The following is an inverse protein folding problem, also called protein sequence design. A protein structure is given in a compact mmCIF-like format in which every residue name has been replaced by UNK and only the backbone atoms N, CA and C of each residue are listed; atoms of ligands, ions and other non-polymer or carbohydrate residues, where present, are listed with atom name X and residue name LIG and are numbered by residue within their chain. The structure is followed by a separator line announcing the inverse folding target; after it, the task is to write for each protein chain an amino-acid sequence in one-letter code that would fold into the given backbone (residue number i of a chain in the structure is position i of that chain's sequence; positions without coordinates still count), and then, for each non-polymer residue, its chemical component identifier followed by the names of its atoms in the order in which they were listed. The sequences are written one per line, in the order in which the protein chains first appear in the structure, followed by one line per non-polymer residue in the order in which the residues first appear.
data_IF_560401952980
#
_entry.id   IF_560401952980
#
_cell.length_a   1.000
_cell.length_b   1.000
_cell.length_c   1.000
_cell.angle_alpha   90.00
_cell.angle_beta   90.00
_cell.angle_gamma   90.00
#
_symmetry.space_group_name_H-M   'P 1'
#
loop_
_entity.id
_entity.type
_entity.pdbx_description
1 polymer ?
#
# COMPACT_ATOMS: atom_id res chain seq x y z
N UNK A 1 27.37 -48.84 -59.57
CA UNK A 1 26.85 -47.82 -59.06
C UNK A 1 27.63 -47.47 -58.39
N UNK A 2 27.93 -46.25 -57.71
CA UNK A 2 28.97 -45.97 -57.18
C UNK A 2 28.88 -45.00 -56.14
N UNK A 3 29.44 -45.48 -54.61
CA UNK A 3 28.94 -44.56 -53.91
C UNK A 3 29.76 -43.10 -53.95
N UNK A 4 29.09 -42.27 -53.59
CA UNK A 4 29.19 -40.79 -53.49
C UNK A 4 29.69 -40.30 -51.85
N UNK A 5 30.56 -39.86 -50.82
CA UNK A 5 31.12 -39.54 -49.94
C UNK A 5 29.94 -38.61 -49.46
N UNK A 6 29.92 -38.88 -47.84
CA UNK A 6 29.60 -38.04 -47.17
C UNK A 6 30.37 -36.66 -47.00
N UNK A 7 29.87 -35.61 -47.06
CA UNK A 7 30.72 -34.60 -46.54
C UNK A 7 28.96 -33.21 -46.75
N UNK A 8 28.76 -33.06 -45.88
CA UNK A 8 28.58 -31.62 -45.47
C UNK A 8 28.10 -30.79 -44.19
N UNK A 9 28.68 -30.52 -43.26
CA UNK A 9 28.17 -29.59 -42.03
C UNK A 9 26.87 -30.07 -40.94
N UNK A 10 28.13 -30.31 -39.83
CA UNK A 10 27.23 -29.92 -38.67
C UNK A 10 26.63 -28.63 -38.60
N UNK A 11 25.09 -29.28 -38.19
CA UNK A 11 24.23 -28.55 -37.45
C UNK A 11 24.63 -28.60 -36.24
N UNK A 12 25.50 -28.82 -35.61
CA UNK A 12 25.54 -28.41 -34.00
C UNK A 12 24.27 -27.64 -33.22
N UNK A 13 23.21 -28.62 -33.60
CA UNK A 13 22.30 -28.10 -32.40
C UNK A 13 22.30 -27.32 -31.35
N UNK A 14 22.37 -26.40 -31.42
CA UNK A 14 23.06 -25.09 -30.47
C UNK A 14 21.68 -25.11 -29.85
N UNK A 15 21.18 -26.23 -28.95
CA UNK A 15 20.00 -26.21 -28.10
C UNK A 15 20.58 -24.85 -26.92
N UNK A 16 20.08 -23.90 -27.12
CA UNK A 16 20.04 -22.79 -26.11
C UNK A 16 19.15 -23.86 -25.21
N UNK A 17 19.76 -24.28 -23.81
CA UNK A 17 19.91 -23.83 -22.85
C UNK A 17 19.84 -23.22 -22.64
N UNK A 18 18.40 -22.28 -22.97
CA UNK A 18 17.63 -21.31 -22.04
C UNK A 18 17.21 -22.38 -20.83
N UNK A 19 18.42 -22.27 -19.86
CA UNK A 19 18.33 -22.47 -18.54
C UNK A 19 17.22 -21.69 -18.22
N UNK A 20 15.78 -21.23 -19.05
CA UNK A 20 14.91 -21.05 -17.88
C UNK A 20 15.68 -21.55 -16.37
N UNK A 21 16.00 -20.20 -15.70
CA UNK A 21 15.75 -19.90 -14.45
C UNK A 21 14.39 -19.53 -14.17
N UNK A 22 13.52 -20.82 -14.51
CA UNK A 22 12.39 -21.47 -14.10
C UNK A 22 12.95 -21.65 -12.35
N UNK A 23 12.85 -20.72 -11.49
CA UNK A 23 12.64 -20.46 -10.33
C UNK A 23 11.58 -21.13 -10.20
N UNK A 24 11.43 -22.49 -9.59
CA UNK A 24 10.44 -23.44 -8.83
C UNK A 24 9.34 -21.98 -8.17
N UNK A 25 8.63 -22.24 -8.69
CA UNK A 25 7.63 -20.87 -8.16
C UNK A 25 6.59 -22.43 -7.23
N UNK A 26 7.24 -22.44 -6.31
CA UNK A 26 7.01 -23.36 -5.31
C UNK A 26 5.86 -22.82 -4.89
N UNK A 27 4.97 -23.75 -5.01
CA UNK A 27 3.08 -23.55 -4.93
C UNK A 27 3.50 -22.50 -3.50
N UNK A 28 2.91 -21.40 -3.39
CA UNK A 28 3.28 -20.29 -2.53
C UNK A 28 2.39 -20.74 -1.31
N UNK A 29 2.76 -20.92 0.00
CA UNK A 29 1.90 -21.25 0.87
C UNK A 29 0.94 -19.89 0.80
N UNK A 30 -0.93 -20.33 1.22
CA UNK A 30 -1.30 -19.72 1.49
C UNK A 30 -2.24 -19.46 3.38
N UNK A 31 -2.83 -18.58 3.11
CA UNK A 31 -3.06 -18.12 4.67
C UNK A 31 -5.17 -17.55 4.10
N UNK A 32 -5.89 -18.08 4.95
CA UNK A 32 -7.23 -17.44 4.74
C UNK A 32 -8.03 -16.66 6.05
N UNK A 33 -8.36 -15.67 5.04
CA UNK A 33 -8.93 -14.64 5.82
C UNK A 33 -10.40 -14.15 5.73
N UNK A 34 -11.17 -13.94 6.72
CA UNK A 34 -12.82 -13.86 6.66
C UNK A 34 -13.65 -12.24 7.83
N UNK A 35 -14.14 -12.30 7.57
CA UNK A 35 -14.66 -11.17 8.79
C UNK A 35 -15.41 -10.06 7.99
N UNK A 36 -15.68 -8.67 8.91
CA UNK A 36 -16.48 -7.76 8.77
C UNK A 36 -15.89 -6.81 7.35
N UNK A 37 -16.35 -6.17 6.76
CA UNK A 37 -15.70 -4.67 6.19
C UNK A 37 -16.57 -3.73 6.33
N UNK A 38 -16.04 -2.49 6.35
CA UNK A 38 -16.52 -1.20 7.20
C UNK A 38 -16.00 0.27 6.81
N UNK A 39 -16.56 0.98 5.73
CA UNK A 39 -16.05 2.21 5.56
C UNK A 39 -16.54 3.35 6.34
N UNK A 40 -15.84 4.27 6.17
CA UNK A 40 -16.41 5.15 7.46
C UNK A 40 -17.89 4.60 8.57
N UNK A 41 -17.24 3.61 9.41
CA UNK A 41 -18.02 3.08 10.13
C UNK A 41 -19.25 2.29 9.50
N UNK A 42 -19.45 2.11 8.32
CA UNK A 42 -20.71 1.75 7.68
C UNK A 42 -20.33 0.52 7.02
N UNK A 43 -21.15 -0.11 6.82
CA UNK A 43 -20.84 -1.66 6.37
C UNK A 43 -20.71 -1.79 4.74
N UNK A 44 -19.75 -1.99 4.07
CA UNK A 44 -19.25 -1.72 2.68
C UNK A 44 -20.31 -2.56 1.58
N UNK A 45 -20.87 -2.30 0.71
CA UNK A 45 -21.65 -2.52 -0.11
C UNK A 45 -21.48 -4.25 -0.90
N UNK A 46 -22.33 -5.24 -1.56
CA UNK A 46 -22.09 -6.12 -1.65
C UNK A 46 -21.33 -5.46 -3.38
N UNK A 47 -20.72 -6.45 -3.71
CA UNK A 47 -19.67 -6.20 -5.23
C UNK A 47 -18.48 -5.14 -4.58
N UNK A 48 -17.94 -5.06 -3.24
CA UNK A 48 -16.57 -4.50 -2.82
C UNK A 48 -15.55 -5.48 -3.36
N UNK A 49 -14.33 -4.72 -3.63
CA UNK A 49 -13.14 -6.46 -3.71
C UNK A 49 -12.41 -5.94 -2.56
N UNK A 50 -12.07 -6.51 -2.38
CA UNK A 50 -10.97 -6.72 -1.12
C UNK A 50 -9.40 -7.17 -1.71
N UNK A 51 -8.54 -6.44 -1.78
CA UNK A 51 -7.51 -7.07 -2.46
C UNK A 51 -6.43 -7.11 -1.03
N UNK A 52 -5.74 -8.30 -0.68
CA UNK A 52 -4.13 -8.54 -0.22
C UNK A 52 -3.05 -7.84 -1.38
N UNK A 53 -2.26 -7.38 -0.39
CA UNK A 53 -1.07 -7.25 -1.09
C UNK A 53 0.35 -7.47 -0.15
N UNK A 54 1.52 -8.19 -0.26
CA UNK A 54 2.85 -8.13 0.14
C UNK A 54 3.74 -7.76 -0.50
N UNK A 55 4.64 -6.11 0.12
CA UNK A 55 5.75 -5.26 0.11
C UNK A 55 5.16 -4.86 -1.61
N UNK A 56 3.67 -4.40 -1.41
CA UNK A 56 3.09 -3.90 -2.55
C UNK A 56 2.30 -4.65 -3.43
N UNK A 57 3.09 -5.98 -4.00
CA UNK A 57 2.62 -6.50 -4.67
C UNK A 57 1.05 -7.68 -4.41
N UNK A 58 0.66 -7.57 -5.40
CA UNK A 58 -0.72 -8.66 -5.14
C UNK A 58 -0.54 -9.92 -4.78
N UNK A 59 -1.32 -9.94 -3.84
CA UNK A 59 -1.29 -11.11 -2.91
C UNK A 59 -2.44 -12.19 -3.12
N UNK A 60 -3.51 -11.31 -2.99
CA UNK A 60 -5.00 -12.30 -3.45
C UNK A 60 -5.61 -11.24 -3.44
N UNK A 61 -7.44 -11.40 -4.02
CA UNK A 61 -8.38 -10.85 -3.57
C UNK A 61 -9.73 -11.18 -2.95
N UNK A 62 -10.63 -10.95 -3.00
CA UNK A 62 -12.22 -11.30 -2.68
C UNK A 62 -13.50 -10.50 -3.00
N UNK A 63 -13.98 -11.05 -3.92
CA UNK A 63 -15.62 -10.31 -4.07
C UNK A 63 -16.31 -10.35 -3.35
N UNK A 64 -16.82 -8.99 -2.14
CA UNK A 64 -17.90 -9.22 -1.40
C UNK A 64 -19.10 -9.64 -2.17
N UNK A 65 -20.16 -10.98 -1.57
CA UNK A 65 -21.45 -11.17 -1.96
C UNK A 65 -22.53 -10.72 -0.76
N UNK A 66 -21.85 -10.06 0.59
CA UNK A 66 -23.06 -9.52 1.05
C UNK A 66 -22.57 -8.34 1.96
N UNK A 67 -23.63 -7.58 2.42
CA UNK A 67 -23.35 -6.17 2.49
C UNK A 67 -22.13 -6.45 4.30
N UNK A 68 -21.24 -5.34 4.42
CA UNK A 68 -20.53 -5.30 5.84
C UNK A 68 -19.66 -6.49 5.69
N UNK A 69 -19.31 -8.13 4.85
CA UNK A 69 -18.58 -8.91 5.02
C UNK A 69 -17.67 -9.30 3.91
N UNK A 70 -16.22 -10.14 4.15
CA UNK A 70 -15.77 -10.50 3.36
C UNK A 70 -15.77 -12.05 4.13
N UNK A 71 -16.05 -13.13 2.93
CA UNK A 71 -15.90 -14.68 3.45
C UNK A 71 -16.90 -15.10 4.67
N UNK A 72 -16.59 -15.78 5.21
CA UNK A 72 -17.39 -16.54 6.69
C UNK A 72 -16.89 -17.71 7.29
N UNK A 73 -16.95 -17.82 8.42
CA UNK A 73 -16.36 -18.65 9.32
C UNK A 73 -16.21 -20.06 9.31
N UNK A 74 -17.84 -20.55 8.48
CA UNK A 74 -18.12 -21.56 8.32
C UNK A 74 -16.76 -22.45 7.57
N UNK A 75 -16.78 -23.69 7.44
CA UNK A 75 -15.83 -24.88 6.54
C UNK A 75 -16.59 -24.67 5.33
N UNK A 76 -16.21 -24.24 4.30
CA UNK A 76 -16.72 -24.23 3.08
C UNK A 76 -17.39 -22.80 2.56
N UNK A 77 -17.52 -21.53 3.51
CA UNK A 77 -17.79 -20.37 2.82
C UNK A 77 -16.61 -19.67 2.42
N UNK A 78 -16.80 -19.07 1.42
CA UNK A 78 -15.54 -18.57 0.57
C UNK A 78 -14.43 -17.79 1.77
N UNK A 79 -13.33 -17.92 1.12
CA UNK A 79 -12.68 -16.45 2.01
C UNK A 79 -11.27 -16.26 1.52
N UNK A 80 -11.12 -14.76 1.73
CA UNK A 80 -9.62 -14.64 1.15
C UNK A 80 -8.90 -15.28 0.93
N UNK A 81 -8.14 -15.55 0.32
CA UNK A 81 -6.83 -16.36 0.40
C UNK A 81 -5.81 -15.47 0.06
N UNK A 82 -4.81 -15.66 0.16
CA UNK A 82 -3.33 -14.99 -0.17
C UNK A 82 -2.38 -15.74 0.48
N UNK A 83 -1.47 -15.35 -1.07
CA UNK A 83 -0.07 -16.57 -1.01
C UNK A 83 0.90 -15.57 -0.79
N UNK A 84 1.72 -16.35 -0.15
CA UNK A 84 3.04 -15.46 0.44
C UNK A 84 3.98 -16.56 1.22
N UNK A 85 5.19 -15.89 1.37
CA UNK A 85 5.94 -16.32 2.62
C UNK A 85 6.26 -15.87 4.41
N UNK A 86 6.17 -17.09 4.98
CA UNK A 86 6.42 -16.87 6.62
C UNK A 86 7.01 -15.48 6.69
N UNK A 87 6.23 -14.66 7.73
CA UNK A 87 6.25 -13.38 8.43
C UNK A 87 6.03 -12.34 7.78
N UNK A 88 5.76 -12.74 6.08
CA UNK A 88 5.42 -10.88 5.38
C UNK A 88 4.37 -10.84 5.88
N UNK A 89 4.47 -9.40 5.88
CA UNK A 89 3.35 -8.25 5.90
C UNK A 89 2.50 -8.31 5.04
N UNK A 90 0.99 -8.21 5.35
CA UNK A 90 -0.26 -8.01 4.57
C UNK A 90 -0.62 -6.73 4.27
N UNK A 91 -0.63 -6.10 4.13
CA UNK A 91 -1.92 -4.67 3.68
C UNK A 91 -3.04 -5.67 3.17
N UNK A 92 -4.17 -4.67 3.40
CA UNK A 92 -5.42 -4.66 2.73
C UNK A 92 -5.76 -3.66 1.74
N UNK A 93 -6.57 -3.85 1.21
CA UNK A 93 -7.39 -2.87 -0.07
C UNK A 93 -8.22 -3.17 -0.35
N UNK A 94 -9.60 -1.76 -0.73
CA UNK A 94 -10.73 -2.16 -0.89
C UNK A 94 -10.87 -1.32 -2.44
N UNK A 95 -11.71 -1.41 -2.80
CA UNK A 95 -12.45 -0.83 -3.72
C UNK A 95 -13.80 -1.03 -4.21
N UNK A 96 -15.08 0.08 -3.88
CA UNK A 96 -16.50 -0.06 -4.03
C UNK A 96 -16.38 -0.31 -5.28
N UNK A 97 -17.73 -0.68 -6.16
CA UNK A 97 -18.40 -0.84 -7.70
C UNK A 97 -18.61 0.58 -7.83
N UNK A 98 -18.42 1.50 -6.99
CA UNK A 98 -18.55 3.15 -7.31
C UNK A 98 -17.02 3.77 -7.41
N UNK A 99 -16.33 3.06 -6.91
CA UNK A 99 -14.89 3.84 -6.79
C UNK A 99 -13.87 2.90 -8.11
N UNK A 100 -13.02 3.92 -8.35
CA UNK A 100 -12.07 3.78 -9.00
C UNK A 100 -10.78 3.05 -8.86
N UNK A 101 -10.81 3.95 -7.30
CA UNK A 101 -9.03 3.58 -6.90
C UNK A 101 -9.22 2.82 -5.62
N UNK A 102 -7.93 2.04 -5.06
CA UNK A 102 -8.09 1.42 -3.99
C UNK A 102 -8.47 2.16 -2.80
N UNK A 103 -8.15 1.60 -1.89
CA UNK A 103 -8.43 2.52 -0.26
C UNK A 103 -7.65 1.29 0.54
N UNK A 104 -6.57 1.88 1.17
CA UNK A 104 -5.87 0.79 2.39
C UNK A 104 -6.58 0.82 3.47
N UNK A 105 -6.83 -0.49 4.32
CA UNK A 105 -7.03 -0.94 5.85
C UNK A 105 -6.02 -0.14 6.70
N UNK A 106 -7.27 0.09 7.74
CA UNK A 106 -6.38 0.10 8.84
C UNK A 106 -5.90 -0.64 9.26
N UNK A 107 -5.85 -2.12 8.99
CA UNK A 107 -5.79 -3.63 9.62
C UNK A 107 -4.49 -3.99 8.72
N UNK A 108 -3.94 -4.88 9.42
CA UNK A 108 -2.58 -5.51 8.52
C UNK A 108 -2.55 -6.87 9.49
N UNK A 109 -1.65 -7.93 8.76
CA UNK A 109 -1.92 -9.20 9.08
C UNK A 109 -0.28 -9.45 9.18
N UNK A 110 0.12 -10.77 9.67
CA UNK A 110 1.17 -11.37 9.65
C UNK A 110 1.60 -12.02 8.66
N UNK A 111 1.85 -13.08 7.35
CA UNK A 111 1.53 -14.24 6.59
C UNK A 111 1.86 -15.25 7.58
N UNK A 112 0.76 -16.32 8.08
CA UNK A 112 0.89 -17.49 8.50
C UNK A 112 0.69 -18.59 7.40
N UNK A 113 1.05 -19.35 6.97
CA UNK A 113 0.90 -21.06 6.04
C UNK A 113 -0.01 -21.84 6.55
N UNK A 114 -0.97 -22.12 6.01
CA UNK A 114 -2.08 -22.84 6.35
C UNK A 114 -3.10 -22.74 7.57
N UNK A 115 -3.11 -21.27 7.61
CA UNK A 115 -4.01 -20.66 9.01
C UNK A 115 -4.90 -19.80 8.22
N UNK A 116 -5.93 -19.93 9.06
CA UNK A 116 -7.28 -19.25 8.82
C UNK A 116 -7.86 -17.86 9.90
N UNK A 117 -7.32 -17.09 9.68
CA UNK A 117 -7.33 -15.93 10.19
C UNK A 117 -9.04 -14.74 10.48
N UNK A 118 -9.93 -14.39 11.38
CA UNK A 118 -10.63 -13.26 11.83
C UNK A 118 -10.10 -12.43 11.39
N UNK A 119 -11.00 -11.34 10.54
CA UNK A 119 -9.54 -9.44 10.81
C UNK A 119 -10.80 -9.47 9.97
N UNK A 120 -11.11 -7.79 10.71
CA UNK A 120 -12.47 -6.62 10.97
C UNK A 120 -11.17 -5.60 9.51
N UNK A 121 -12.09 -5.22 8.67
CA UNK A 121 -11.26 -4.45 7.96
C UNK A 121 -12.19 -3.27 8.28
N UNK A 122 -11.29 -2.09 8.34
CA UNK A 122 -11.81 -0.93 8.43
C UNK A 122 -11.52 0.10 7.55
N UNK A 123 -12.08 0.66 7.04
CA UNK A 123 -11.57 1.63 6.09
C UNK A 123 -11.92 3.17 5.78
N UNK A 124 -11.09 4.04 6.16
CA UNK A 124 -11.55 5.75 6.24
C UNK A 124 -11.09 6.19 4.90
N UNK A 125 -12.07 7.69 5.07
CA UNK A 125 -11.97 8.56 3.63
C UNK A 125 -10.17 9.19 4.71
N UNK A 126 -9.22 9.42 3.51
CA UNK A 126 -8.23 9.67 3.05
C UNK A 126 -8.96 11.68 2.96
N UNK A 127 -8.94 12.37 4.43
CA UNK A 127 -9.01 13.81 3.82
C UNK A 127 -7.68 14.51 4.22
N UNK A 128 -7.63 14.92 2.90
CA UNK A 128 -6.26 15.74 2.84
C UNK A 128 -5.33 15.53 1.76
N UNK A 129 -5.58 14.96 0.92
CA UNK A 129 -5.22 14.74 -0.63
C UNK A 129 -5.08 15.73 -1.35
N UNK A 130 -6.01 16.94 -1.71
CA UNK A 130 -5.99 17.44 -2.19
C UNK A 130 -7.41 17.56 -3.48
N UNK A 131 -7.74 16.22 -3.80
CA UNK A 131 -8.62 15.55 -4.48
C UNK A 131 -9.83 15.15 -3.91
N UNK A 132 -11.15 15.94 -4.67
CA UNK A 132 -12.50 15.61 -4.25
C UNK A 132 -13.21 14.81 -4.78
N UNK A 133 -12.59 13.41 -4.50
CA UNK A 133 -13.58 11.86 -5.25
C UNK A 133 -14.96 12.10 -4.49
N UNK A 134 -15.80 12.67 -5.39
CA UNK A 134 -17.00 12.48 -5.53
C UNK A 134 -17.99 11.35 -5.60
N UNK A 135 -17.39 10.30 -5.92
CA UNK A 135 -17.69 9.21 -5.73
C UNK A 135 -17.78 8.26 -3.83
N UNK A 136 -16.72 9.41 -3.33
CA UNK A 136 -16.95 9.13 -1.73
C UNK A 136 -16.81 9.99 -1.42
N UNK A 137 -15.91 10.94 -1.28
CA UNK A 137 -15.97 12.49 -0.78
C UNK A 137 -17.31 13.13 -0.67
N UNK A 138 -17.12 13.84 0.10
CA UNK A 138 -18.58 15.16 0.06
C UNK A 138 -17.94 16.11 1.07
N UNK A 139 -18.41 17.60 0.56
CA UNK A 139 -18.22 18.53 1.40
C UNK A 139 -18.24 18.16 2.94
N UNK A 140 -19.49 17.49 3.32
CA UNK A 140 -19.94 16.59 5.14
C UNK A 140 -18.78 15.69 5.35
N UNK A 141 -18.33 14.52 4.42
CA UNK A 141 -17.79 13.99 5.13
C UNK A 141 -16.10 14.36 4.46
N UNK A 142 -15.57 15.28 3.92
CA UNK A 142 -14.20 15.62 3.63
C UNK A 142 -14.33 17.25 2.69
N UNK A 143 -14.47 18.08 4.06
CA UNK A 143 -14.52 19.01 3.79
C UNK A 143 -13.55 19.97 3.22
N UNK A 144 -12.00 19.41 3.71
CA UNK A 144 -10.86 19.99 3.52
C UNK A 144 -10.52 19.41 1.83
N UNK A 145 -11.07 18.83 1.27
CA UNK A 145 -10.69 18.54 -0.27
C UNK A 145 -11.63 19.13 -0.85
N UNK A 146 -13.20 18.48 -0.52
CA UNK A 146 -14.71 19.07 -0.98
C UNK A 146 -15.22 20.52 -1.28
N UNK A 147 -14.19 21.67 -0.58
CA UNK A 147 -14.55 22.52 0.08
C UNK A 147 -16.03 22.23 0.92
N UNK A 148 -16.87 23.28 1.15
CA UNK A 148 -17.70 23.81 2.39
C UNK A 148 -18.89 23.69 1.07
N UNK A 149 -20.33 23.05 1.92
CA UNK A 149 -21.00 22.74 1.30
C UNK A 149 -22.06 23.91 1.50
N UNK A 150 -22.26 23.99 0.04
CA UNK A 150 -23.22 24.90 -0.27
C UNK A 150 -24.22 25.52 0.48
N UNK A 151 -24.48 26.74 0.94
CA UNK A 151 -26.09 26.08 1.81
C UNK A 151 -27.39 26.43 1.06
N UNK A 152 -28.40 25.70 1.28
CA UNK A 152 -29.34 25.63 0.77
C UNK A 152 -29.71 26.95 0.30
N UNK A 153 -30.51 26.63 -1.15
CA UNK A 153 -30.84 28.12 -2.05
C UNK A 153 -31.86 28.22 -0.71
N UNK A 154 -31.37 29.36 0.00
CA UNK A 154 -32.42 30.48 0.33
C UNK A 154 -32.97 31.13 -0.56
N UNK A 155 -34.62 31.46 -0.55
CA UNK A 155 -35.60 31.15 -2.11
C UNK A 155 -35.06 32.80 -2.53
N UNK A 156 -34.43 32.60 -3.96
CA UNK A 156 -34.41 33.97 -4.71
C UNK A 156 -35.30 34.72 -4.62
N UNK A 157 -35.80 36.09 -3.80
CA UNK A 157 -35.88 37.21 -4.48
C UNK A 157 -34.98 37.97 -5.11
N UNK A 158 -35.55 38.26 -6.31
CA UNK A 158 -35.40 39.04 -7.35
C UNK A 158 -34.48 40.04 -6.65
N UNK A 159 -33.15 40.31 -8.09
CA UNK A 159 -32.42 41.27 -8.56
C UNK A 159 -33.27 42.65 -8.20
N UNK A 160 -32.06 43.63 -7.65
CA UNK A 160 -31.55 45.07 -7.76
C UNK A 160 -30.44 45.47 -7.41
N UNK A 161 -29.98 45.99 -8.40
CA UNK A 161 -28.39 46.38 -8.21
C UNK A 161 -27.99 47.90 -7.74
N UNK A 162 -26.90 48.41 -7.16
CA UNK A 162 -26.35 49.45 -6.82
C UNK A 162 -25.77 50.14 -5.98
N UNK A 163 -24.33 50.88 -6.14
CA UNK A 163 -23.54 50.71 -5.30
C UNK A 163 -23.41 51.55 -4.50
N UNK A 164 -22.07 51.91 -3.57
CA UNK A 164 -21.01 53.36 -3.64
C UNK A 164 -21.33 53.73 -2.12
N UNK A 165 -20.49 53.91 -1.02
CA UNK A 165 -20.42 54.98 -0.17
C UNK A 165 -20.13 54.86 1.36
N UNK A 166 -19.39 55.34 1.57
CA UNK A 166 -19.03 55.57 3.03
C UNK A 166 -19.71 56.78 4.24
N UNK A 167 -19.78 56.37 5.71
CA UNK A 167 -19.53 57.31 6.98
C UNK A 167 -20.60 57.68 7.64
N UNK A 168 -20.50 57.61 8.93
CA UNK A 168 -21.22 58.45 9.62
C UNK A 168 -22.12 57.66 10.29
N UNK A 169 -22.48 57.60 11.77
CA UNK A 169 -22.96 58.44 12.97
C UNK A 169 -23.66 59.13 13.01
N UNK A 170 -24.21 58.91 14.61
CA UNK A 170 -25.25 59.48 15.36
C UNK A 170 -26.70 59.49 15.79
N UNK A 171 -27.19 59.01 16.61
CA UNK A 171 -28.20 59.93 16.98
C UNK A 171 -29.99 59.96 16.62
N UNK A 172 -30.55 59.06 17.86
CA UNK A 172 -31.85 59.66 18.00
C UNK A 172 -33.04 60.33 17.68
N UNK A 173 -33.95 60.01 17.81
CA UNK A 173 -35.39 61.07 18.04
C UNK A 173 -36.35 59.92 17.21
N UNK A 174 -37.69 59.41 17.87
CA UNK A 174 -38.85 59.09 17.18
C UNK A 174 -39.87 59.96 16.39
N UNK A 175 -40.80 59.49 15.85
CA UNK A 175 -41.61 59.94 15.78
C UNK A 175 -42.74 58.97 15.30
N UNK A 176 -44.46 58.76 16.46
CA UNK A 176 -45.53 58.00 15.64
C UNK A 176 -46.16 58.46 14.72
N UNK A 177 -46.30 57.54 13.88
CA UNK A 177 -48.11 57.61 13.41
C UNK A 177 -49.11 57.01 13.97
N UNK A 178 -50.76 57.18 13.57
CA UNK A 178 -51.20 57.09 14.45
C UNK A 178 -52.36 55.62 14.33
N UNK A 179 -53.19 54.68 15.19
CA UNK A 179 -53.43 53.66 15.13
C UNK A 179 -55.02 53.91 13.78
N UNK A 180 -55.08 53.47 13.41
CA UNK A 180 -56.06 52.74 12.22
C UNK A 180 -56.95 51.46 12.89
N UNK A 181 -58.47 51.30 12.96
CA UNK A 181 -58.62 50.44 14.18
C UNK A 181 -59.19 49.04 13.40
N UNK A 182 -58.73 48.32 13.66
CA UNK A 182 -60.05 46.73 14.28
C UNK A 182 -60.23 45.92 13.04
N UNK A 183 -59.32 44.84 12.95
CA UNK A 183 -59.12 43.86 12.54
C UNK A 183 -58.46 42.82 13.65
N UNK A 184 -59.31 41.88 14.16
CA UNK A 184 -59.53 40.48 15.32
C UNK A 184 -57.98 39.87 15.51
N UNK A 185 -58.23 39.58 16.91
CA UNK A 185 -57.32 38.58 17.41
C UNK A 185 -57.62 37.16 17.19
N UNK A 186 -56.53 36.36 16.64
CA UNK A 186 -56.92 34.70 17.08
C UNK A 186 -55.63 34.78 18.34
N UNK A 187 -56.57 34.43 19.22
CA UNK A 187 -55.87 33.85 20.90
C UNK A 187 -54.56 33.41 20.62
N UNK A 188 -53.49 33.58 21.58
CA UNK A 188 -52.20 33.48 21.52
C UNK A 188 -52.51 31.87 22.24
N UNK A 189 -52.70 30.85 22.02
CA UNK A 189 -52.58 29.41 22.44
C UNK A 189 -51.10 29.02 22.34
N UNK A 190 -50.29 29.86 23.62
CA UNK A 190 -48.93 29.50 24.00
C UNK A 190 -48.71 27.93 23.47
N UNK A 191 -48.19 27.81 22.40
CA UNK A 191 -47.16 26.57 22.17
C UNK A 191 -46.02 26.70 22.45
N UNK A 192 -45.81 25.79 23.71
CA UNK A 192 -44.39 25.51 23.89
C UNK A 192 -43.70 24.54 23.19
N UNK A 193 -42.65 25.84 22.79
CA UNK A 193 -41.96 25.86 21.62
C UNK A 193 -40.59 24.20 22.82
N UNK A 194 -40.46 23.28 22.02
CA UNK A 194 -39.98 22.50 22.87
C UNK A 194 -38.19 22.81 22.66
N UNK A 195 -37.63 22.62 23.88
CA UNK A 195 -36.25 22.56 23.65
C UNK A 195 -35.77 22.39 22.47
N UNK A 196 -34.92 22.90 22.05
CA UNK A 196 -34.48 22.64 20.50
C UNK A 196 -33.22 21.81 21.68
N UNK A 197 -33.05 20.55 21.21
CA UNK A 197 -31.82 19.79 22.00
C UNK A 197 -30.84 20.76 21.07
N UNK A 198 -29.91 21.60 21.62
CA UNK A 198 -28.44 22.13 20.89
C UNK A 198 -28.08 20.69 20.50
N UNK A 199 -27.97 20.68 19.13
CA UNK A 199 -27.37 19.19 19.07
C UNK A 199 -25.74 19.72 19.29
N UNK A 200 -25.42 19.09 20.03
CA UNK A 200 -23.69 19.39 20.54
C UNK A 200 -23.16 18.33 19.65
N UNK A 201 -22.40 19.24 18.21
CA UNK A 201 -21.17 18.43 17.56
C UNK A 201 -20.01 17.97 18.35
N UNK A 202 -19.58 17.17 18.16
CA UNK A 202 -18.52 16.87 18.66
C UNK A 202 -17.48 17.19 18.09
N UNK A 203 -16.40 17.86 18.60
CA UNK A 203 -15.05 18.35 18.09
C UNK A 203 -13.59 17.70 18.50
N UNK A 204 -13.49 16.64 18.56
CA UNK A 204 -12.48 16.01 19.04
C UNK A 204 -10.90 16.94 18.46
N UNK A 205 -9.93 16.73 19.34
CA UNK A 205 -8.56 17.25 19.19
C UNK A 205 -7.67 16.01 19.81
N UNK A 206 -7.08 14.87 19.23
CA UNK A 206 -6.01 14.04 19.71
C UNK A 206 -4.79 13.96 19.54
N UNK A 207 -4.17 13.51 20.59
CA UNK A 207 -2.66 13.97 20.69
C UNK A 207 -2.01 12.95 19.36
N UNK A 208 -0.45 13.07 19.32
CA UNK A 208 0.23 12.62 18.65
C UNK A 208 0.31 11.24 19.24
N UNK A 209 0.71 10.52 18.29
CA UNK A 209 0.73 8.80 18.73
C UNK A 209 2.04 8.43 19.37
N UNK A 210 2.08 7.96 20.31
CA UNK A 210 2.70 7.30 21.57
C UNK A 210 4.05 6.18 20.39
N UNK A 211 5.02 6.25 21.17
CA UNK A 211 5.57 5.31 20.82
C UNK A 211 5.86 3.78 20.52
N UNK A 212 6.05 3.28 19.60
CA UNK A 212 5.12 1.93 19.42
C UNK A 212 6.03 0.88 20.37
N UNK A 213 5.47 0.48 21.04
CA UNK A 213 5.46 -0.72 22.23
C UNK A 213 4.79 -2.00 22.42
N UNK A 214 5.34 -3.09 22.02
CA UNK A 214 4.57 -4.27 22.26
C UNK A 214 3.59 -4.69 20.90
N UNK A 215 4.22 -4.00 19.52
CA UNK A 215 3.00 -3.86 18.46
C UNK A 215 2.42 -3.25 18.59
N UNK A 216 2.07 -2.24 19.71
CA UNK A 216 1.13 -1.11 19.81
C UNK A 216 0.91 -0.15 20.02
N UNK A 217 0.25 0.92 19.59
CA UNK A 217 0.54 2.31 19.91
C UNK A 217 -0.60 3.00 20.46
N UNK A 218 -0.63 4.22 21.08
CA UNK A 218 -1.96 5.11 21.54
C UNK A 218 -1.93 6.09 21.78
N UNK A 219 -3.13 7.10 21.59
CA UNK A 219 -3.12 7.91 21.85
C UNK A 219 -4.51 8.94 22.43
N UNK A 220 -3.97 9.92 22.92
CA UNK A 220 -6.01 10.23 23.55
C UNK A 220 -6.26 11.61 23.20
N UNK A 221 -8.09 11.56 22.50
CA UNK A 221 -8.60 12.30 21.93
C UNK A 221 -9.42 12.77 23.19
N UNK A 222 -9.84 14.42 22.84
CA UNK A 222 -10.48 14.70 24.07
C UNK A 222 -11.55 15.95 22.81
N UNK A 223 -12.68 15.64 23.27
CA UNK A 223 -14.31 16.46 22.90
C UNK A 223 -13.86 17.89 23.16
N UNK A 224 -13.20 18.63 22.49
CA UNK A 224 -13.26 20.31 23.03
C UNK A 224 -14.90 20.76 23.15
N UNK A 225 -16.11 20.46 22.57
CA UNK A 225 -16.81 20.96 22.60
C UNK A 225 -17.88 20.43 24.37
N UNK A 226 -16.95 18.96 24.98
CA UNK A 226 -17.54 18.74 26.03
C UNK A 226 -18.85 18.08 25.94
N UNK A 227 -19.12 17.71 24.88
CA UNK A 227 -20.68 17.35 24.62
C UNK A 227 -21.25 16.22 25.31
N UNK A 228 -19.99 15.03 26.02
CA UNK A 228 -20.38 14.17 26.37
C UNK A 228 -20.78 12.67 26.27
N UNK A 229 -20.84 12.86 24.61
CA UNK A 229 -20.78 11.76 23.92
C UNK A 229 -19.68 11.33 23.21
N UNK A 230 -19.86 9.98 22.69
CA UNK A 230 -18.70 9.32 22.57
C UNK A 230 -18.70 9.26 20.71
N UNK A 231 -19.83 9.19 20.24
CA UNK A 231 -19.95 9.70 18.58
C UNK A 231 -18.55 9.94 17.64
N UNK A 232 -18.41 9.38 16.68
CA UNK A 232 -17.60 9.91 15.82
C UNK A 232 -15.86 9.75 16.42
N UNK A 233 -15.68 9.48 17.96
CA UNK A 233 -14.58 9.46 18.27
C UNK A 233 -13.61 8.75 17.54
N UNK A 234 -12.36 9.11 17.49
CA UNK A 234 -11.32 8.76 16.58
C UNK A 234 -10.34 7.86 17.31
N UNK A 235 -10.27 6.49 16.92
CA UNK A 235 -9.55 5.20 17.43
C UNK A 235 -7.87 5.95 18.49
N UNK A 236 -8.08 5.36 19.12
CA UNK A 236 -7.22 5.72 20.59
C UNK A 236 -6.51 4.39 20.43
N UNK A 237 -6.03 3.46 20.07
CA UNK A 237 -5.42 2.71 19.79
C UNK A 237 -5.76 1.91 18.52
N UNK A 238 -3.71 1.75 17.74
CA UNK A 238 -3.80 1.12 16.94
C UNK A 238 -2.39 0.34 16.89
N UNK A 239 -1.93 -0.79 16.09
CA UNK A 239 -0.93 -1.75 15.29
C UNK A 239 -0.16 -0.55 15.37
N UNK A 240 1.28 -0.92 15.18
CA UNK A 240 2.70 -0.05 14.87
C UNK A 240 3.62 -1.43 14.67
N UNK A 241 4.68 -1.08 13.83
CA UNK A 241 5.79 -2.07 13.64
C UNK A 241 6.61 -1.71 14.80
N UNK A 242 7.16 -1.39 15.62
CA UNK A 242 8.33 -1.57 16.33
C UNK A 242 9.51 -1.90 15.63
N UNK A 243 10.11 0.01 15.00
CA UNK A 243 11.18 -0.84 14.43
C UNK A 243 12.48 -0.76 15.04
N UNK A 244 12.97 -2.00 15.38
CA UNK A 244 14.23 -2.46 16.33
C UNK A 244 14.73 -2.30 15.61
N UNK A 245 15.42 -1.25 16.68
CA UNK A 245 16.82 -0.46 16.19
C UNK A 245 17.83 -1.54 15.97
N UNK A 246 18.66 -1.81 14.71
CA UNK A 246 19.55 -2.61 14.50
C UNK A 246 20.37 -2.63 16.23
N UNK A 247 19.75 -3.90 16.22
CA UNK A 247 21.06 -4.47 17.46
C UNK A 247 22.25 -4.00 17.67
N UNK A 248 23.02 -2.96 18.55
CA UNK A 248 24.07 -2.34 18.17
C UNK A 248 25.57 -3.24 18.49
N UNK A 249 25.77 -4.12 17.36
CA UNK A 249 26.87 -5.39 17.72
C UNK A 249 27.14 -4.83 18.86
N UNK A 250 27.79 -5.48 19.86
CA UNK A 250 28.42 -5.44 21.00
C UNK A 250 29.38 -4.65 21.27
N UNK A 251 29.43 -3.73 21.82
CA UNK A 251 30.64 -2.59 21.80
C UNK A 251 31.72 -3.41 22.15
N UNK A 252 33.02 -3.15 21.22
CA UNK A 252 34.01 -4.50 21.67
C UNK A 252 34.80 -3.80 22.87
N UNK A 253 35.25 -4.87 24.01
CA UNK A 253 35.55 -4.68 25.49
C UNK A 253 37.00 -3.69 24.87
N UNK A 254 37.29 -2.74 25.31
CA UNK A 254 38.50 -2.41 25.17
C UNK A 254 39.43 -2.78 25.72
N UNK A 255 40.07 -3.48 24.53
CA UNK A 255 40.66 -5.16 24.80
C UNK A 255 42.08 -4.36 23.61
N UNK A 256 43.64 -3.99 24.46
CA UNK A 256 44.93 -4.05 24.12
C UNK A 256 45.23 -5.13 22.98
N UNK A 257 45.31 -4.02 21.85
CA UNK A 257 46.74 -4.27 20.83
C UNK A 257 47.36 -5.86 21.49
N UNK A 258 47.37 -6.77 20.66
CA UNK A 258 48.25 -7.93 20.58
C UNK A 258 48.18 -9.29 19.30
N UNK A 259 49.00 -8.94 18.63
CA UNK A 259 49.14 -10.90 18.10
C UNK A 259 48.79 -10.84 16.81
N UNK A 260 48.76 -9.63 15.77
CA UNK A 260 49.35 -10.31 14.67
C UNK A 260 49.49 -12.14 14.40
N UNK A 261 48.79 -12.97 14.02
CA UNK A 261 48.78 -14.24 12.93
C UNK A 261 47.80 -14.37 12.37
N UNK A 262 48.19 -13.68 11.05
CA UNK A 262 46.61 -14.16 9.75
C UNK A 262 46.65 -15.42 9.93
N UNK A 263 44.67 -15.67 9.80
CA UNK A 263 44.46 -17.00 9.61
C UNK A 263 43.21 -16.64 8.05
N UNK A 264 43.33 -16.58 7.05
CA UNK A 264 42.69 -15.76 5.79
C UNK A 264 41.38 -16.82 5.98
N UNK A 265 40.45 -16.98 6.21
CA UNK A 265 39.02 -17.39 6.12
C UNK A 265 38.57 -17.19 4.59
N UNK A 266 39.12 -18.14 3.66
CA UNK A 266 38.26 -17.85 2.58
C UNK A 266 36.78 -18.06 2.57
N UNK A 267 35.29 -17.50 2.31
CA UNK A 267 34.55 -17.64 2.71
C UNK A 267 33.77 -18.75 1.44
N UNK A 268 32.54 -19.67 1.16
CA UNK A 268 32.45 -20.41 0.15
C UNK A 268 32.22 -19.53 -0.91
N UNK A 269 32.19 -18.08 -1.27
CA UNK A 269 32.05 -17.86 -2.67
C UNK A 269 33.27 -17.44 -3.27
N UNK A 270 34.72 -17.66 -2.37
CA UNK A 270 36.04 -17.52 -3.41
C UNK A 270 36.09 -18.84 -3.97
N UNK A 271 35.97 -19.81 -4.12
CA UNK A 271 36.33 -21.21 -4.57
C UNK A 271 35.77 -21.44 -6.22
N UNK A 272 35.03 -20.21 -6.57
CA UNK A 272 34.30 -20.41 -7.89
C UNK A 272 35.76 -19.33 -8.78
N UNK A 273 36.25 -18.76 -8.09
CA UNK A 273 37.01 -17.42 -8.65
C UNK A 273 38.75 -18.85 -9.31
N UNK A 274 38.78 -19.29 -8.68
CA UNK A 274 40.01 -20.19 -8.49
C UNK A 274 39.99 -21.32 -9.76
N UNK A 275 38.72 -22.16 -9.79
CA UNK A 275 38.25 -23.21 -10.67
C UNK A 275 37.94 -22.53 -11.88
N UNK A 276 37.69 -21.28 -12.06
CA UNK A 276 37.87 -20.76 -13.49
C UNK A 276 39.09 -20.08 -13.94
N UNK A 277 39.66 -19.99 -13.20
CA UNK A 277 41.52 -19.52 -13.44
C UNK A 277 42.08 -20.94 -13.55
N UNK A 278 42.06 -21.72 -13.25
CA UNK A 278 42.56 -22.78 -13.59
C UNK A 278 41.97 -23.78 -14.95
N UNK A 279 40.31 -23.28 -15.46
CA UNK A 279 40.06 -23.99 -16.59
C UNK A 279 40.71 -23.27 -17.30
N UNK A 280 40.91 -21.71 -17.69
CA UNK A 280 40.96 -20.91 -18.50
C UNK A 280 43.04 -21.01 -18.92
N UNK A 281 43.69 -21.33 -17.71
CA UNK A 281 44.90 -21.53 -17.73
C UNK A 281 45.29 -22.87 -18.70
N UNK A 282 44.51 -24.15 -18.42
CA UNK A 282 44.57 -24.80 -18.91
C UNK A 282 44.21 -25.44 -20.07
N UNK A 283 42.72 -24.22 -20.49
CA UNK A 283 42.48 -23.98 -22.54
C UNK A 283 43.86 -23.25 -22.80
N UNK A 284 44.26 -22.42 -22.55
CA UNK A 284 45.70 -21.57 -23.38
C UNK A 284 46.29 -22.46 -23.30
N UNK A 285 47.01 -23.52 -22.04
CA UNK A 285 47.93 -24.23 -22.03
C UNK A 285 47.85 -25.65 -23.64
N UNK A 286 46.28 -25.95 -24.01
CA UNK A 286 45.63 -26.64 -24.58
C UNK A 286 45.96 -25.70 -26.19
N UNK A 287 45.25 -24.85 -26.35
CA UNK A 287 45.61 -24.17 -27.51
C UNK A 287 46.84 -23.68 -27.84
N UNK A 288 47.47 -23.51 -27.17
CA UNK A 288 48.92 -23.23 -27.55
C UNK A 288 49.51 -24.31 -27.72
N UNK A 289 49.60 -25.49 -27.17
CA UNK A 289 50.11 -26.59 -27.87
C UNK A 289 49.35 -27.44 -28.83
N UNK A 290 48.54 -26.98 -29.66
CA UNK A 290 47.71 -26.89 -30.63
C UNK A 290 48.35 -26.20 -31.87
N UNK A 291 48.53 -25.20 -31.11
CA UNK A 291 49.02 -23.59 -32.27
C UNK A 291 50.34 -24.29 -32.78
N UNK A 292 50.97 -25.16 -31.75
CA UNK A 292 52.46 -25.18 -31.91
C UNK A 292 52.90 -26.12 -32.88
N UNK A 293 51.85 -27.48 -33.01
CA UNK A 293 51.80 -28.78 -34.03
C UNK A 293 51.22 -28.34 -35.41
N UNK A 294 50.74 -27.08 -35.63
CA UNK A 294 50.19 -26.65 -37.03
C UNK A 294 51.15 -25.50 -37.72
N UNK A 295 52.29 -25.61 -36.92
CA UNK A 295 53.70 -24.95 -37.57
C UNK A 295 54.56 -25.20 -38.09
N UNK A 296 54.54 -26.80 -38.07
CA UNK A 296 55.67 -27.79 -38.15
C UNK A 296 55.26 -28.22 -39.32
N UNK A 297 54.37 -28.34 -39.98
CA UNK A 297 54.04 -28.79 -41.78
C UNK A 297 54.29 -28.07 -43.11
N UNK A 298 54.46 -26.71 -42.82
CA UNK A 298 55.59 -25.69 -43.51
C UNK A 298 56.84 -26.22 -44.01
N UNK A 299 57.22 -26.98 -43.93
CA UNK A 299 58.66 -26.84 -44.80
C UNK A 299 58.81 -27.16 -46.65
N UNK A 300 59.21 -26.05 -47.02
CA UNK A 300 58.90 -26.90 -48.84
C UNK A 300 60.28 -27.15 -49.13
N UNK A 301 59.63 -28.51 -49.76
CA UNK A 301 60.41 -29.28 -50.15
C UNK A 301 61.19 -28.78 -51.84
N UNK A 302 62.84 -28.15 -51.38
CA UNK A 302 62.95 -27.41 -52.58
C UNK A 302 63.68 -28.81 -53.26
N UNK A 303 63.61 -29.41 -53.78
CA UNK A 303 64.12 -30.30 -55.24
C UNK A 303 64.31 -30.05 -56.68
N UNK A 304 65.06 -29.63 -57.18
CA UNK A 304 66.17 -29.94 -58.15
C UNK A 304 65.50 -30.14 -59.42
N UNK A 305 65.38 -29.55 -60.44
CA UNK A 305 65.55 -29.24 -61.68
C UNK A 305 66.78 -29.46 -62.42
N UNK A 306 66.98 -31.34 -62.71
CA UNK A 306 68.15 -31.28 -63.43
C UNK A 306 67.96 -30.95 -65.05
N UNK A 307 68.66 -29.73 -65.46
CA UNK A 307 68.91 -30.24 -66.92
C UNK A 307 69.77 -31.73 -67.70
N UNK A 308 69.07 -31.76 -68.42
CA UNK A 308 69.61 -32.27 -69.41
C UNK A 308 68.47 -33.32 -70.87
#
# INVERSE_FOLDING_TARGET
MKPMPIALVGAAIVFFIFISTGGSQLLGDAMWFYGTSSWNGNPTPPGTVIEARIGGEFAGDYNTTKEGAYGGPKGGDKKLIVFGEKNDAISFFMRKPTMSNFSEANEQAVFAAGTVAELNLTFDLFCGDAICDTASESCSSCPADCGSCAPPPSGGGAAGGGGGGSSGGGGGGGFAPPPSPGEEEPEETGNEIPEETAICEERWTCTDWSSCADGRQTRECRDRNACGTELGKPSESQGCLEVQAPAQPPSPPAGGIGAITGLITVGPAGMFGIAAVVIILLGALIFWAASRNGRRQEKPANGKKRKK
#
